data_IF_267714124981
#
_entry.id   IF_267714124981
#
_cell.length_a   1.000
_cell.length_b   1.000
_cell.length_c   1.000
_cell.angle_alpha   90.00
_cell.angle_beta   90.00
_cell.angle_gamma   90.00
#
_symmetry.space_group_name_H-M   'P 1'
#
loop_
_entity.id
_entity.type
_entity.pdbx_description
1 polymer ?
#
# COMPACT_ATOMS: atom_id res chain seq x y z
N UNK A 1 14.21 -10.52 0.85
CA UNK A 1 15.15 -11.65 1.09
C UNK A 1 16.61 -11.90 1.54
N UNK A 2 17.50 -11.29 0.08
CA UNK A 2 18.63 -10.43 -0.27
C UNK A 2 19.52 -9.24 0.27
N UNK A 3 18.39 -8.50 1.17
CA UNK A 3 18.83 -7.61 2.48
C UNK A 3 19.57 -7.72 3.31
N UNK A 4 20.97 -7.12 3.43
CA UNK A 4 21.70 -7.18 4.65
C UNK A 4 21.10 -7.63 6.16
N UNK A 5 19.94 -6.85 6.28
CA UNK A 5 19.40 -7.03 7.53
C UNK A 5 18.40 -8.49 7.52
N UNK A 6 17.98 -8.83 6.74
CA UNK A 6 17.45 -10.00 6.50
C UNK A 6 18.26 -11.50 6.40
N UNK A 7 19.14 -11.00 5.72
CA UNK A 7 20.07 -12.34 5.56
C UNK A 7 21.04 -12.17 7.16
N UNK A 8 21.03 -11.70 8.00
CA UNK A 8 20.83 -11.46 9.51
C UNK A 8 20.52 -12.24 10.04
N UNK A 9 18.90 -11.69 10.38
CA UNK A 9 17.82 -12.35 11.04
C UNK A 9 17.85 -13.53 10.40
N UNK A 10 18.04 -13.67 9.49
CA UNK A 10 17.97 -15.88 9.19
C UNK A 10 19.50 -16.35 9.85
N UNK A 11 20.34 -15.75 10.30
CA UNK A 11 20.97 -16.08 11.28
C UNK A 11 20.83 -17.24 12.51
N UNK A 12 19.70 -16.39 13.31
CA UNK A 12 19.02 -16.93 14.03
C UNK A 12 18.11 -15.61 15.18
N UNK A 13 17.97 -16.12 16.57
CA UNK A 13 16.69 -15.79 17.05
C UNK A 13 17.68 -14.42 17.81
N UNK A 14 18.97 -14.44 17.93
CA UNK A 14 20.08 -13.72 18.75
C UNK A 14 20.79 -12.70 17.70
N UNK A 15 20.35 -12.65 16.50
CA UNK A 15 20.60 -12.21 15.51
C UNK A 15 20.58 -10.18 15.62
N UNK A 16 21.57 -9.43 15.59
CA UNK A 16 21.17 -7.96 15.87
C UNK A 16 20.35 -7.37 14.75
N UNK A 17 19.93 -8.28 13.38
CA UNK A 17 18.61 -7.63 13.35
C UNK A 17 17.14 -8.73 12.59
N UNK A 18 17.31 -9.60 13.82
CA UNK A 18 16.42 -10.14 13.96
C UNK A 18 14.90 -9.46 13.90
N UNK A 19 14.94 -8.65 15.08
CA UNK A 19 13.39 -8.09 15.45
C UNK A 19 13.45 -6.90 14.41
N UNK A 20 13.79 -6.94 13.24
CA UNK A 20 13.47 -5.81 11.57
C UNK A 20 12.60 -6.03 11.18
N UNK A 21 12.26 -7.66 11.67
CA UNK A 21 11.07 -8.37 10.99
C UNK A 21 10.49 -8.95 11.64
N UNK A 22 9.19 -9.36 11.41
CA UNK A 22 8.12 -9.75 12.06
C UNK A 22 8.10 -11.76 11.54
N UNK A 23 8.45 -11.90 13.04
CA UNK A 23 9.07 -13.50 13.06
C UNK A 23 7.63 -13.65 14.12
N UNK A 24 7.17 -15.22 14.37
CA UNK A 24 6.17 -15.39 15.20
C UNK A 24 6.35 -17.02 15.40
N UNK A 25 5.90 -17.36 16.18
CA UNK A 25 6.20 -19.14 16.26
C UNK A 25 4.83 -19.58 15.43
N UNK A 26 4.93 -21.19 15.47
CA UNK A 26 3.70 -21.91 14.71
C UNK A 26 2.94 -21.81 15.42
N UNK A 27 1.69 -22.31 14.90
CA UNK A 27 0.35 -22.38 15.42
C UNK A 27 0.76 -23.67 16.41
N UNK A 28 -0.89 -24.15 17.06
CA UNK A 28 -0.80 -25.70 17.59
C UNK A 28 -0.22 -26.69 16.93
N UNK A 29 -0.89 -26.60 15.51
CA UNK A 29 -0.83 -27.61 14.60
C UNK A 29 0.89 -27.91 13.26
N UNK A 30 1.56 -26.62 14.04
CA UNK A 30 2.84 -26.34 13.11
C UNK A 30 2.42 -25.38 11.74
N UNK A 31 1.27 -25.24 11.93
CA UNK A 31 1.17 -23.96 10.66
C UNK A 31 1.24 -22.75 10.77
N UNK A 32 0.98 -21.51 9.46
CA UNK A 32 0.99 -20.11 10.04
C UNK A 32 0.41 -19.82 11.35
N UNK A 33 0.95 -18.59 12.04
CA UNK A 33 0.31 -18.18 13.23
C UNK A 33 -0.96 -17.52 13.14
N UNK A 34 -1.20 -17.37 12.12
CA UNK A 34 -2.42 -17.25 11.52
C UNK A 34 -3.30 -17.07 10.47
N UNK A 35 -4.33 -17.02 9.58
CA UNK A 35 -4.85 -16.67 8.66
C UNK A 35 -4.68 -15.58 7.73
N UNK A 36 -3.53 -14.90 8.05
CA UNK A 36 -3.28 -13.47 7.04
C UNK A 36 -2.81 -14.37 5.73
N UNK A 37 -3.41 -13.54 4.60
CA UNK A 37 -3.34 -14.32 2.97
C UNK A 37 -2.50 -13.09 2.28
N UNK A 38 -1.30 -13.58 1.84
CA UNK A 38 -0.36 -12.70 0.92
C UNK A 38 -1.24 -12.44 -0.44
N UNK A 39 -0.92 -10.92 -0.18
CA UNK A 39 -1.61 -10.55 -1.48
C UNK A 39 -1.55 -10.62 -2.96
N UNK A 40 -0.04 -11.78 -3.32
CA UNK A 40 0.04 -12.07 -4.55
C UNK A 40 -0.55 -13.97 -4.66
N UNK A 41 -1.25 -14.37 -3.07
CA UNK A 41 -1.77 -15.48 -3.08
C UNK A 41 -1.00 -16.62 -2.17
N UNK A 42 -2.16 -16.93 -1.23
CA UNK A 42 -1.50 -18.05 -0.39
C UNK A 42 -1.23 -17.21 1.34
N UNK A 43 -0.52 -17.77 1.89
CA UNK A 43 -0.37 -17.59 3.56
C UNK A 43 0.69 -16.29 2.99
N UNK A 44 0.54 -15.81 4.34
CA UNK A 44 1.30 -14.38 4.60
C UNK A 44 2.32 -14.74 4.78
N UNK A 45 2.80 -16.00 5.22
CA UNK A 45 4.10 -16.39 6.33
C UNK A 45 4.50 -17.66 5.85
N UNK A 46 5.78 -17.21 5.60
CA UNK A 46 6.92 -18.44 5.43
C UNK A 46 7.60 -19.26 6.47
N UNK A 47 7.54 -20.53 6.70
CA UNK A 47 8.85 -20.86 7.70
C UNK A 47 10.15 -21.33 7.05
N UNK A 48 10.62 -20.55 8.17
CA UNK A 48 12.36 -20.48 8.17
C UNK A 48 12.65 -22.05 8.77
N UNK A 49 12.95 -22.76 8.10
CA UNK A 49 13.72 -23.95 8.54
C UNK A 49 14.37 -24.35 9.84
N UNK A 50 15.25 -23.13 9.86
CA UNK A 50 16.44 -23.17 10.56
C UNK A 50 16.05 -22.75 12.08
N UNK A 51 15.21 -21.89 12.36
CA UNK A 51 14.84 -21.02 13.49
C UNK A 51 13.84 -22.03 14.06
N UNK A 52 12.99 -22.74 13.23
CA UNK A 52 11.10 -22.96 13.33
C UNK A 52 10.31 -22.21 13.49
N UNK A 53 10.78 -20.97 13.10
CA UNK A 53 9.37 -20.04 13.43
C UNK A 53 9.19 -19.18 11.86
N UNK A 54 7.67 -18.86 11.73
CA UNK A 54 7.45 -18.43 10.47
C UNK A 54 8.21 -16.77 10.29
N UNK A 55 8.29 -16.07 9.19
CA UNK A 55 8.15 -14.44 8.69
C UNK A 55 7.49 -14.24 8.25
N UNK A 56 6.63 -13.37 8.28
CA UNK A 56 5.36 -12.07 7.70
C UNK A 56 6.49 -12.01 6.15
N UNK A 57 5.20 -11.65 5.38
CA UNK A 57 5.59 -11.03 3.76
C UNK A 57 3.86 -10.88 3.30
N UNK A 58 3.54 -9.82 2.96
CA UNK A 58 2.23 -9.37 2.69
C UNK A 58 2.43 -9.49 1.06
N UNK A 59 3.31 -9.63 0.42
CA UNK A 59 3.78 -9.50 -0.91
C UNK A 59 4.50 -11.10 -1.52
N UNK A 60 5.42 -11.29 -2.12
CA UNK A 60 6.06 -12.64 -2.02
C UNK A 60 6.99 -12.75 -0.85
N UNK A 61 7.42 -13.85 -0.84
CA UNK A 61 8.37 -14.35 0.25
C UNK A 61 9.51 -13.53 0.67
N UNK A 62 9.89 -13.59 -0.69
CA UNK A 62 11.40 -12.42 -1.20
C UNK A 62 11.17 -11.30 -0.65
N UNK A 63 9.67 -10.83 0.09
CA UNK A 63 9.95 -9.50 0.44
C UNK A 63 9.49 -9.40 1.41
N UNK A 64 10.13 -10.02 3.22
CA UNK A 64 9.98 -10.36 4.32
C UNK A 64 9.57 -8.82 4.62
N UNK A 65 8.07 -8.77 5.60
CA UNK A 65 7.56 -7.45 6.12
C UNK A 65 8.31 -7.26 7.49
N UNK A 66 9.22 -5.15 7.19
CA UNK A 66 9.74 -4.74 8.37
C UNK A 66 8.91 -4.78 9.64
N UNK A 67 8.81 -5.29 10.69
CA UNK A 67 8.16 -4.53 12.44
C UNK A 67 8.57 -3.41 12.59
N UNK A 68 7.20 -2.34 11.94
CA UNK A 68 7.19 -1.32 11.95
C UNK A 68 6.80 -1.04 13.37
N UNK A 69 6.69 -1.66 14.43
CA UNK A 69 6.97 -1.37 16.24
C UNK A 69 7.91 -1.37 16.84
N UNK A 70 9.23 -1.77 15.77
CA UNK A 70 10.32 -1.96 16.19
C UNK A 70 11.24 -0.19 16.27
N UNK A 71 11.40 0.30 16.90
CA UNK A 71 11.57 1.54 17.51
C UNK A 71 13.19 1.75 16.24
N UNK A 72 14.50 0.94 16.16
CA UNK A 72 15.06 1.04 15.48
C UNK A 72 15.19 0.61 14.35
N UNK A 73 13.66 0.07 13.68
CA UNK A 73 13.40 0.23 11.85
C UNK A 73 12.97 1.58 11.70
N UNK A 74 11.92 2.02 12.50
CA UNK A 74 11.86 3.79 12.40
C UNK A 74 12.95 4.49 12.27
N UNK A 75 13.54 4.40 13.41
CA UNK A 75 15.08 5.16 12.71
C UNK A 75 15.75 5.16 11.97
N UNK A 76 16.36 3.81 11.51
CA UNK A 76 16.76 3.48 10.49
C UNK A 76 15.97 4.23 8.93
N UNK A 77 14.43 4.20 8.85
CA UNK A 77 14.02 4.91 7.72
C UNK A 77 14.30 6.25 8.27
N UNK A 78 14.05 7.14 9.25
CA UNK A 78 14.80 8.80 9.46
C UNK A 78 15.61 9.20 8.27
N UNK A 79 17.09 7.96 8.86
CA UNK A 79 18.12 7.99 8.06
C UNK A 79 17.56 7.83 6.71
N UNK A 80 17.29 6.70 5.78
CA UNK A 80 16.91 6.50 4.78
C UNK A 80 16.32 7.66 3.89
N UNK A 81 15.40 8.57 4.74
CA UNK A 81 14.70 9.50 4.19
C UNK A 81 15.59 11.27 3.87
N UNK A 82 16.46 11.58 4.91
CA UNK A 82 17.42 12.16 5.54
C UNK A 82 18.26 12.12 4.06
N UNK A 83 18.74 10.23 3.87
CA UNK A 83 20.03 10.19 3.23
C UNK A 83 19.80 11.22 1.80
N UNK A 84 17.84 10.57 1.24
CA UNK A 84 17.66 10.75 -0.07
C UNK A 84 17.16 12.64 -0.33
N UNK A 85 16.66 13.26 0.66
CA UNK A 85 16.32 14.58 1.29
C UNK A 85 17.83 15.31 0.81
N UNK A 86 18.73 14.99 1.36
CA UNK A 86 20.19 15.28 1.41
C UNK A 86 20.97 15.51 0.13
N UNK A 87 20.41 14.74 -0.60
CA UNK A 87 20.79 14.62 -2.11
C UNK A 87 19.60 15.87 -3.17
N UNK A 88 18.62 16.38 -2.87
CA UNK A 88 17.80 17.08 -3.23
C UNK A 88 16.36 16.40 -3.99
N UNK A 89 16.09 14.96 -3.42
CA UNK A 89 14.86 14.68 -4.04
C UNK A 89 13.65 15.52 -2.97
N UNK A 90 12.91 15.82 -4.10
CA UNK A 90 11.79 16.62 -3.46
C UNK A 90 10.32 15.89 -2.92
N UNK A 91 10.50 14.86 -2.74
CA UNK A 91 9.60 14.02 -1.86
C UNK A 91 9.97 12.76 -2.55
N UNK A 92 8.75 12.17 -1.41
CA UNK A 92 8.44 10.56 -1.37
C UNK A 92 7.06 10.37 -2.12
N UNK A 93 7.33 8.64 -2.72
CA UNK A 93 5.59 8.02 -2.94
C UNK A 93 6.14 6.91 -1.47
N UNK A 94 5.05 6.92 -0.76
CA UNK A 94 5.45 5.76 -0.21
C UNK A 94 4.78 4.47 -0.38
N UNK A 95 5.33 3.51 -0.77
CA UNK A 95 4.48 1.92 -1.51
C UNK A 95 3.61 1.32 -0.33
N UNK A 96 2.48 1.06 -0.62
CA UNK A 96 1.56 0.47 0.26
C UNK A 96 1.45 0.66 1.72
N UNK A 97 1.46 2.37 1.77
CA UNK A 97 1.36 2.91 2.93
C UNK A 97 0.04 2.58 3.37
N UNK A 98 -1.07 2.03 3.36
CA UNK A 98 -1.76 1.08 3.67
C UNK A 98 -1.75 0.05 4.96
N UNK A 99 -0.75 -0.62 4.29
CA UNK A 99 0.30 -1.87 5.20
C UNK A 99 1.18 -1.97 5.56
N UNK A 100 2.06 -0.64 6.21
CA UNK A 100 2.88 -0.44 7.16
C UNK A 100 2.59 -1.50 8.22
N UNK A 101 1.93 -0.82 8.98
CA UNK A 101 1.99 -1.42 10.64
C UNK A 101 0.60 -2.69 10.34
N UNK A 102 1.38 -3.79 11.40
CA UNK A 102 0.37 -5.16 11.23
C UNK A 102 0.24 -5.25 13.15
N UNK A 103 -1.06 -5.18 12.83
CA UNK A 103 -1.69 -5.93 14.42
C UNK A 103 -0.76 -6.37 15.43
N UNK A 104 -0.37 -5.99 16.74
CA UNK A 104 0.50 -6.08 17.70
C UNK A 104 0.20 -7.82 18.21
N UNK A 105 -0.91 -8.07 18.23
CA UNK A 105 -1.52 -9.31 18.73
C UNK A 105 -1.62 -10.50 17.47
N UNK A 106 -1.05 -10.48 16.10
CA UNK A 106 -1.51 -11.07 15.17
C UNK A 106 -2.66 -11.75 15.09
N UNK A 107 -3.88 -10.75 15.24
CA UNK A 107 -5.37 -11.61 15.10
C UNK A 107 -5.45 -11.93 13.63
N UNK A 108 -5.85 -13.52 13.85
CA UNK A 108 -6.85 -13.74 12.58
C UNK A 108 -7.73 -12.83 12.02
N UNK A 109 -7.76 -12.39 10.44
CA UNK A 109 -8.99 -11.76 9.97
C UNK A 109 -10.17 -12.45 10.04
N UNK A 110 -11.43 -11.81 10.20
CA UNK A 110 -12.68 -12.30 10.10
C UNK A 110 -12.96 -13.03 8.27
N UNK A 111 -12.97 -14.24 8.33
CA UNK A 111 -13.66 -14.89 6.57
C UNK A 111 -14.96 -14.90 6.39
N UNK A 112 -15.13 -13.27 5.44
CA UNK A 112 -16.15 -13.07 4.80
C UNK A 112 -16.81 -14.12 3.00
N UNK A 113 -15.71 -14.74 2.96
CA UNK A 113 -15.92 -14.95 1.30
C UNK A 113 -15.40 -16.89 1.38
N UNK A 114 -15.95 -17.27 0.28
CA UNK A 114 -15.35 -18.62 0.42
C UNK A 114 -14.05 -18.08 0.18
N UNK A 115 -12.64 -19.09 0.83
CA UNK A 115 -11.63 -19.52 0.68
C UNK A 115 -11.07 -20.49 -0.47
N UNK A 116 -10.85 -20.62 -1.21
CA UNK A 116 -10.15 -21.68 -2.29
C UNK A 116 -8.38 -21.24 -2.39
N UNK A 117 -7.65 -21.92 -2.05
CA UNK A 117 -5.86 -21.53 -2.25
C UNK A 117 -6.02 -21.68 -3.46
N UNK A 118 -6.80 -22.00 -4.88
CA UNK A 118 -6.48 -22.44 -5.95
C UNK A 118 -6.80 -21.07 -6.55
N UNK A 119 -7.98 -20.60 -6.19
CA UNK A 119 -8.74 -19.33 -6.96
C UNK A 119 -7.49 -18.49 -7.46
N UNK A 120 -7.78 -17.34 -8.04
CA UNK A 120 -6.88 -16.22 -8.59
C UNK A 120 -6.31 -15.19 -7.03
N UNK A 121 -5.26 -14.52 -7.21
CA UNK A 121 -4.99 -13.75 -6.11
C UNK A 121 -6.20 -12.94 -5.51
N UNK A 122 -7.02 -12.43 -6.45
CA UNK A 122 -7.25 -11.59 -5.89
C UNK A 122 -8.97 -12.13 -5.07
N UNK A 123 -9.24 -13.30 -5.99
CA UNK A 123 -10.38 -13.93 -5.12
C UNK A 123 -9.43 -14.41 -3.49
N UNK A 124 -9.00 -14.91 -3.31
CA UNK A 124 -7.82 -15.33 -2.21
C UNK A 124 -8.03 -14.11 -1.45
N UNK A 125 -7.59 -12.83 -1.88
CA UNK A 125 -7.88 -11.45 -0.79
C UNK A 125 -8.91 -11.56 -0.15
N UNK A 126 -9.74 -11.26 -1.71
CA UNK A 126 -11.18 -10.70 -1.12
C UNK A 126 -12.11 -11.74 -0.40
N UNK A 127 -11.95 -12.74 0.12
CA UNK A 127 -12.10 -13.87 0.69
C UNK A 127 -12.06 -13.33 2.51
N UNK A 128 -11.31 -12.80 2.81
CA UNK A 128 -11.26 -12.08 4.03
C UNK A 128 -11.39 -10.49 4.16
N UNK A 129 -11.84 -10.06 5.36
CA UNK A 129 -11.92 -8.20 5.44
C UNK A 129 -10.27 -8.23 6.26
N UNK A 130 -9.77 -7.52 5.99
CA UNK A 130 -8.35 -7.41 6.14
C UNK A 130 -8.12 -5.83 6.94
N UNK A 131 -8.84 -6.23 8.37
CA UNK A 131 -8.75 -5.42 9.83
C UNK A 131 -7.57 -5.79 10.72
N UNK A 132 -7.02 -6.69 10.73
CA UNK A 132 -5.63 -6.89 11.41
C UNK A 132 -3.99 -6.81 10.55
N UNK A 133 -4.23 -7.19 9.38
CA UNK A 133 -2.98 -6.96 8.44
C UNK A 133 -2.79 -5.91 8.01
N UNK A 134 -3.43 -4.98 7.89
CA UNK A 134 -3.30 -3.41 7.11
C UNK A 134 -4.60 -2.69 7.49
N UNK A 135 -4.22 -1.64 7.58
CA UNK A 135 -4.63 -0.33 7.84
C UNK A 135 -4.74 0.23 9.71
N UNK A 136 -3.46 -0.35 10.00
CA UNK A 136 -3.34 -0.22 11.65
C UNK A 136 -3.31 1.16 11.46
N UNK A 137 -4.19 2.01 12.73
CA UNK A 137 -4.12 3.17 13.14
C UNK A 137 -2.64 3.57 13.81
N UNK A 138 -1.64 3.06 14.08
CA UNK A 138 -0.10 3.81 14.49
C UNK A 138 0.97 3.69 13.20
N UNK A 139 0.28 3.74 11.64
CA UNK A 139 0.88 3.83 11.15
C UNK A 139 0.55 5.29 10.98
N UNK A 140 -0.43 6.17 11.20
CA UNK A 140 -0.22 7.55 11.78
C UNK A 140 0.86 7.92 12.42
N UNK A 141 1.32 7.68 12.73
CA UNK A 141 2.49 7.90 13.88
C UNK A 141 3.94 8.00 13.02
N UNK A 142 4.32 6.68 12.43
CA UNK A 142 5.03 6.80 11.17
C UNK A 142 4.90 7.91 10.32
N UNK A 143 4.01 8.40 9.33
CA UNK A 143 3.69 9.21 8.78
C UNK A 143 3.85 10.62 8.95
N UNK A 144 3.43 10.67 10.61
CA UNK A 144 3.44 12.16 10.89
C UNK A 144 4.94 12.28 11.35
N UNK A 145 5.99 11.53 11.84
CA UNK A 145 7.27 11.28 11.81
C UNK A 145 7.85 11.55 10.23
N UNK A 146 7.53 10.98 9.22
CA UNK A 146 8.15 11.11 8.43
C UNK A 146 7.77 12.23 7.51
N UNK A 147 6.91 13.09 7.73
CA UNK A 147 6.10 14.68 7.37
C UNK A 147 6.96 15.79 8.33
N UNK A 148 7.34 15.42 9.19
CA UNK A 148 8.14 16.13 9.66
C UNK A 148 9.25 16.38 9.47
N UNK A 149 9.94 15.68 9.33
CA UNK A 149 10.90 15.29 8.45
C UNK A 149 11.44 15.82 6.98
N UNK A 150 10.36 15.70 6.03
CA UNK A 150 10.27 16.43 4.78
C UNK A 150 9.53 17.59 4.95
N UNK A 151 9.26 18.08 5.75
CA UNK A 151 8.76 19.67 5.99
C UNK A 151 10.05 19.80 6.82
N UNK A 152 11.06 19.74 6.91
CA UNK A 152 12.38 20.28 6.89
C UNK A 152 13.13 20.88 5.77
N UNK A 153 12.75 19.88 5.09
CA UNK A 153 13.29 19.95 3.61
C UNK A 153 12.47 20.73 2.24
N UNK A 154 11.35 21.03 2.55
CA UNK A 154 10.34 21.16 1.89
C UNK A 154 9.76 20.39 0.78
N UNK A 155 10.09 18.71 1.44
CA UNK A 155 9.42 17.73 0.45
C UNK A 155 8.17 17.47 0.74
N UNK A 156 7.81 16.75 -0.39
CA UNK A 156 6.11 16.61 -0.70
C UNK A 156 6.07 15.02 -0.15
N UNK A 157 5.31 14.57 0.76
CA UNK A 157 5.18 12.73 1.35
C UNK A 157 3.60 12.47 0.62
N UNK A 158 3.72 11.55 -0.29
CA UNK A 158 2.48 11.06 -0.53
C UNK A 158 2.26 9.46 -0.63
N UNK A 159 0.79 8.98 -0.25
CA UNK A 159 0.74 7.47 0.13
C UNK A 159 0.28 6.60 -1.33
N UNK A 160 0.69 5.35 -1.27
CA UNK A 160 -0.40 4.49 -2.04
C UNK A 160 -1.25 3.90 -0.84
N UNK A 161 -2.38 4.48 -0.94
CA UNK A 161 -3.00 3.70 0.46
C UNK A 161 -4.04 2.28 -0.30
N UNK A 162 -4.45 2.16 -1.21
CA UNK A 162 -5.62 1.16 -1.57
C UNK A 162 -6.83 1.38 -0.88
N UNK A 163 -7.01 2.07 -0.23
CA UNK A 163 -8.16 2.04 0.53
C UNK A 163 -9.31 2.63 -0.65
N UNK A 164 -10.20 1.22 -0.85
CA UNK A 164 -11.79 1.75 -1.85
C UNK A 164 -12.49 2.01 -1.16
N UNK A 165 -12.48 2.62 0.26
CA UNK A 165 -14.02 3.54 0.79
C UNK A 165 -13.15 5.26 1.29
N UNK A 166 -13.95 6.20 0.62
CA UNK A 166 -13.29 7.57 0.85
C UNK A 166 -13.04 7.68 2.26
N UNK A 167 -13.98 7.25 3.35
CA UNK A 167 -13.52 7.68 5.25
C UNK A 167 -12.26 7.13 5.21
N UNK A 168 -12.27 5.50 5.16
CA UNK A 168 -10.66 4.88 5.44
C UNK A 168 -9.33 5.12 4.97
N UNK A 169 -9.93 6.45 3.88
CA UNK A 169 -8.91 6.90 3.01
C UNK A 169 -8.43 8.16 3.81
N UNK A 170 -9.24 9.15 3.81
CA UNK A 170 -9.82 10.39 4.71
C UNK A 170 -9.09 9.88 6.61
N UNK A 171 -9.45 8.35 7.00
CA UNK A 171 -8.83 8.02 8.41
C UNK A 171 -7.43 8.37 8.13
N UNK A 172 -6.75 7.37 6.72
CA UNK A 172 -5.39 6.95 6.96
C UNK A 172 -4.37 8.35 6.74
N UNK A 173 -5.24 9.78 5.56
CA UNK A 173 -4.41 11.12 5.42
C UNK A 173 -5.57 12.00 6.02
N UNK A 174 -5.41 12.25 7.37
CA UNK A 174 -6.25 12.68 7.97
C UNK A 174 -5.55 14.61 8.34
N UNK A 175 -4.26 14.69 7.76
CA UNK A 175 -3.79 15.72 7.27
C UNK A 175 -2.19 16.47 8.25
N UNK A 176 -2.09 15.68 8.93
CA UNK A 176 -1.58 16.29 9.78
C UNK A 176 -0.34 15.24 9.45
N UNK A 177 -0.23 13.46 8.80
CA UNK A 177 0.73 13.30 8.37
C UNK A 177 1.25 13.04 6.80
N UNK A 178 0.89 12.34 5.91
CA UNK A 178 0.98 12.29 4.44
C UNK A 178 0.49 13.73 4.13
N UNK A 179 0.81 14.23 3.29
CA UNK A 179 0.61 14.99 2.44
C UNK A 179 -1.28 15.15 1.74
N UNK A 180 -0.84 13.73 1.21
CA UNK A 180 -2.22 13.48 0.26
C UNK A 180 -1.51 11.61 0.34
N UNK A 181 -3.33 11.42 -0.36
CA UNK A 181 -3.00 9.90 -0.35
C UNK A 181 -3.35 9.42 -2.21
N UNK A 182 -3.47 8.45 -2.77
CA UNK A 182 -3.99 8.05 -4.17
C UNK A 182 -5.21 7.55 -3.46
N UNK A 183 -6.51 8.46 -4.67
CA UNK A 183 -7.42 7.50 -4.71
C UNK A 183 -7.82 6.55 -5.74
N UNK A 184 -7.82 5.57 -5.62
CA UNK A 184 -7.49 4.59 -6.52
C UNK A 184 -9.19 3.84 -7.30
N UNK A 185 -10.54 4.67 -6.61
CA UNK A 185 -11.84 3.86 -7.22
C UNK A 185 -11.38 4.20 -9.03
N UNK A 186 -11.36 5.38 -8.97
CA UNK A 186 -11.05 5.55 -10.96
C UNK A 186 -10.62 4.79 -11.66
N UNK A 187 -9.44 4.02 -11.50
CA UNK A 187 -9.01 3.19 -11.71
C UNK A 187 -9.57 1.60 -11.56
N UNK A 188 -10.39 1.11 -11.19
CA UNK A 188 -10.73 -0.01 -10.62
C UNK A 188 -12.43 0.07 -10.89
N UNK A 189 -12.46 0.93 -11.80
CA UNK A 189 -14.62 1.31 -11.95
C UNK A 189 -14.24 1.08 -14.12
N UNK A 190 -14.78 0.79 -15.13
CA UNK A 190 -15.04 0.56 -16.06
C UNK A 190 -15.58 2.22 -16.28
N UNK A 191 -15.93 2.25 -17.28
CA UNK A 191 -16.35 3.49 -18.39
C UNK A 191 -18.16 3.62 -18.21
N UNK A 192 -18.50 4.18 -16.92
CA UNK A 192 -19.53 4.39 -16.40
C UNK A 192 -20.11 5.59 -15.44
N UNK A 193 -20.62 6.38 -16.29
CA UNK A 193 -21.01 7.57 -15.86
C UNK A 193 -21.59 7.69 -14.30
N UNK A 194 -22.36 7.07 -13.85
CA UNK A 194 -22.85 6.78 -12.52
C UNK A 194 -21.39 6.26 -11.47
N UNK A 195 -21.01 5.46 -11.50
CA UNK A 195 -19.85 4.62 -11.09
C UNK A 195 -18.56 5.65 -11.12
N UNK A 196 -18.69 6.55 -11.88
CA UNK A 196 -17.39 7.73 -12.06
C UNK A 196 -17.92 8.67 -11.35
N UNK A 197 -19.14 9.43 -11.67
CA UNK A 197 -19.19 10.34 -10.78
C UNK A 197 -19.35 10.01 -9.13
N UNK A 198 -19.46 8.40 -8.64
CA UNK A 198 -19.34 8.34 -7.18
C UNK A 198 -17.99 7.94 -6.31
N UNK A 199 -17.17 7.79 -7.47
CA UNK A 199 -15.93 7.82 -6.97
C UNK A 199 -14.92 9.21 -7.21
N UNK A 200 -15.74 10.08 -7.92
CA UNK A 200 -15.16 11.71 -8.29
C UNK A 200 -15.67 12.47 -6.95
N UNK A 201 -17.26 12.52 -7.14
CA UNK A 201 -17.57 13.41 -5.77
C UNK A 201 -17.20 13.50 -3.94
N UNK A 202 -17.71 12.19 -3.70
CA UNK A 202 -17.60 11.55 -2.50
C UNK A 202 -16.42 11.69 -1.48
N UNK A 203 -15.25 11.64 -2.37
CA UNK A 203 -13.51 11.71 -1.35
C UNK A 203 -13.32 13.35 -1.79
N UNK A 204 -14.31 14.16 -2.26
CA UNK A 204 -13.71 15.21 -2.62
C UNK A 204 -14.58 16.29 -1.18
N UNK A 205 -15.35 16.19 -0.79
CA UNK A 205 -15.80 16.50 0.38
C UNK A 205 -14.90 16.45 1.70
N UNK A 206 -14.24 15.26 1.06
CA UNK A 206 -13.64 14.65 2.87
C UNK A 206 -12.62 14.82 2.73
N UNK A 207 -11.55 14.75 1.79
CA UNK A 207 -9.86 15.33 1.50
C UNK A 207 -9.57 16.31 0.43
N UNK A 208 -10.43 17.11 -0.07
CA UNK A 208 -10.06 18.15 -1.06
C UNK A 208 -8.64 18.20 -1.47
N UNK A 209 -8.03 18.75 -1.01
CA UNK A 209 -6.31 19.05 -1.72
C UNK A 209 -5.57 17.68 -1.54
N UNK A 210 -5.99 17.03 -0.48
CA UNK A 210 -4.99 16.00 0.04
C UNK A 210 -5.49 14.70 -0.86
N UNK A 211 -6.22 14.70 -1.93
CA UNK A 211 -6.29 13.66 -2.82
C UNK A 211 -5.41 14.12 -4.16
N UNK A 212 -4.84 12.50 -4.36
CA UNK A 212 -4.44 11.91 -5.54
C UNK A 212 -5.23 11.23 -6.63
N UNK A 213 -5.00 12.30 -7.97
CA UNK A 213 -5.91 11.45 -8.78
C UNK A 213 -5.58 10.67 -9.94
N UNK A 214 -5.37 9.26 -9.79
CA UNK A 214 -5.01 8.31 -11.31
C UNK A 214 -6.13 7.88 -12.04
N UNK A 215 -5.58 8.05 -13.15
CA UNK A 215 -6.25 7.14 -14.32
C UNK A 215 -6.24 5.48 -14.94
N UNK A 216 -4.77 5.69 -14.33
CA UNK A 216 -3.68 4.45 -14.59
C UNK A 216 -2.75 4.53 -13.12
N UNK A 217 -1.50 2.96 -13.81
CA UNK A 217 -0.43 2.73 -12.67
C UNK A 217 0.15 1.99 -13.45
N UNK A 218 1.34 1.11 -12.85
CA UNK A 218 2.26 0.08 -13.41
C UNK A 218 1.53 -0.99 -13.10
N UNK A 219 0.41 -1.31 -12.17
CA UNK A 219 0.16 -2.13 -11.64
C UNK A 219 -2.00 -2.51 -12.29
N UNK A 220 -2.15 -1.85 -13.46
CA UNK A 220 -3.40 -2.24 -13.95
C UNK A 220 -2.95 -1.83 -15.54
N UNK A 221 -3.90 -2.43 -16.29
CA UNK A 221 -3.90 -2.11 -17.54
C UNK A 221 -4.21 -1.12 -17.71
N UNK A 222 -3.67 -0.19 -19.10
CA UNK A 222 -3.54 1.11 -19.43
C UNK A 222 -5.15 1.71 -19.30
N UNK A 223 -5.42 3.27 -19.63
CA UNK A 223 -6.90 3.65 -18.95
C UNK A 223 -7.89 3.82 -20.63
N UNK A 224 -6.69 3.79 -21.75
CA UNK A 224 -7.46 4.05 -23.00
C UNK A 224 -7.85 2.51 -23.25
N UNK A 225 -7.62 1.45 -23.16
CA UNK A 225 -8.09 -0.06 -22.68
C UNK A 225 -8.92 -0.09 -22.15
N UNK A 226 -8.49 0.15 -21.10
CA UNK A 226 -10.29 -0.34 -19.94
C UNK A 226 -11.45 0.70 -20.63
N UNK A 227 -11.16 1.50 -21.15
CA UNK A 227 -12.50 2.99 -21.43
C UNK A 227 -12.79 2.55 -23.10
N UNK A 228 -12.60 1.27 -23.14
CA UNK A 228 -13.31 0.94 -24.26
C UNK A 228 -12.45 0.57 -25.89
N UNK A 229 -11.08 1.06 -25.39
CA UNK A 229 -9.88 0.94 -26.51
C UNK A 229 -9.97 1.64 -27.80
N UNK A 230 -8.94 2.00 -28.34
CA UNK A 230 -8.87 2.42 -29.76
C UNK A 230 -9.04 3.94 -29.65
N UNK A 231 -9.53 4.59 -30.53
CA UNK A 231 -9.96 6.24 -30.14
C UNK A 231 -10.76 6.49 -29.07
N UNK A 232 -12.17 5.66 -28.69
CA UNK A 232 -13.12 5.72 -28.40
C UNK A 232 -11.98 5.87 -26.52
N UNK A 233 -11.17 4.91 -26.42
CA UNK A 233 -10.55 4.76 -25.20
C UNK A 233 -9.44 6.32 -24.87
N UNK A 234 -8.93 6.81 -25.81
CA UNK A 234 -8.21 7.60 -25.61
C UNK A 234 -8.97 9.11 -25.09
N UNK A 235 -9.89 9.16 -26.20
CA UNK A 235 -10.90 10.37 -25.95
C UNK A 235 -11.45 10.44 -24.63
N UNK A 236 -11.89 9.25 -23.66
CA UNK A 236 -12.37 8.76 -22.78
C UNK A 236 -11.36 8.77 -21.56
N UNK A 237 -10.03 8.53 -21.84
CA UNK A 237 -8.83 8.72 -21.09
C UNK A 237 -8.51 10.45 -20.88
N UNK A 238 -8.51 11.05 -21.98
CA UNK A 238 -8.39 12.16 -21.85
C UNK A 238 -9.50 13.32 -21.17
N UNK A 239 -10.55 12.72 -21.48
CA UNK A 239 -11.66 13.51 -20.85
C UNK A 239 -11.65 13.33 -19.22
N UNK A 240 -11.43 11.99 -18.70
CA UNK A 240 -11.22 12.00 -17.41
C UNK A 240 -10.03 12.74 -16.09
N UNK A 241 -8.47 12.85 -17.40
CA UNK A 241 -7.15 13.64 -16.94
C UNK A 241 -7.67 15.17 -16.92
N UNK A 242 -8.80 15.74 -17.53
CA UNK A 242 -9.01 17.05 -17.86
C UNK A 242 -9.77 17.02 -17.01
N UNK A 243 -10.92 16.44 -16.37
CA UNK A 243 -11.82 16.41 -15.03
C UNK A 243 -11.08 16.19 -13.48
N UNK A 244 -10.00 15.33 -13.79
CA UNK A 244 -9.06 15.23 -12.64
C UNK A 244 -8.36 16.83 -11.88
N UNK A 245 -7.93 17.41 -13.29
CA UNK A 245 -7.17 18.89 -13.33
C UNK A 245 -8.24 19.83 -12.78
N UNK A 246 -9.52 19.63 -12.73
CA UNK A 246 -10.50 20.16 -12.80
C UNK A 246 -10.82 20.33 -11.25
N UNK A 247 -10.43 19.46 -10.43
CA UNK A 247 -11.28 18.92 -9.12
C UNK A 247 -9.81 19.28 -7.65
N UNK A 248 -10.61 18.97 -6.88
CA UNK A 248 -9.32 20.05 -5.57
C UNK A 248 -8.10 18.68 -5.45
N UNK A 249 -7.14 18.59 -5.40
CA UNK A 249 -6.04 17.87 -5.01
C UNK A 249 -5.10 17.77 -6.46
N UNK A 250 -4.45 16.43 -6.35
CA UNK A 250 -3.20 16.57 -7.45
C UNK A 250 -3.45 15.68 -8.79
N UNK A 251 -3.66 15.94 -10.24
CA UNK A 251 -3.73 14.97 -11.07
C UNK A 251 -2.40 14.61 -11.55
N UNK A 252 -1.94 13.03 -11.36
CA UNK A 252 -0.99 12.25 -11.54
C UNK A 252 -1.13 11.36 -12.53
N UNK A 253 -0.57 11.58 -13.74
CA UNK A 253 0.01 11.12 -14.90
C UNK A 253 0.92 9.92 -14.97
N UNK A 254 0.34 8.34 -15.37
CA UNK A 254 1.30 7.70 -15.42
C UNK A 254 1.75 7.84 -17.09
N UNK A 255 2.85 7.39 -17.44
CA UNK A 255 3.78 7.78 -18.53
C UNK A 255 3.31 6.91 -19.58
N UNK A 256 3.02 7.61 -20.93
CA UNK A 256 2.48 7.13 -21.93
C UNK A 256 0.65 7.52 -21.99
N UNK A 257 -0.03 7.98 -20.73
CA UNK A 257 -1.55 8.42 -20.63
C UNK A 257 -1.47 9.50 -21.64
N UNK A 258 -0.59 10.52 -21.40
CA UNK A 258 -0.67 11.83 -22.40
C UNK A 258 -0.54 11.49 -23.96
N UNK A 259 0.29 10.25 -24.54
CA UNK A 259 0.17 9.86 -25.84
C UNK A 259 -1.39 8.81 -26.00
N UNK A 260 -2.10 8.68 -25.04
CA UNK A 260 -3.23 7.80 -25.51
C UNK A 260 -2.65 6.20 -25.48
N UNK A 261 -1.55 5.88 -25.39
CA UNK A 261 -1.46 4.39 -24.81
C UNK A 261 -2.36 3.65 -24.81
N UNK A 262 -2.40 2.26 -25.44
CA UNK A 262 -3.10 1.21 -25.46
C UNK A 262 -2.60 -0.15 -24.74
#
# INVERSE_FOLDING_TARGET
DAHPWFRDALTGPDSEYRDYYVWADPDSDGGPPNNWIAYFGGPAWTLDQASGQYYMHLFLREQPDLNWRNPSVVDEFDRILRFWLERGVDGFRIDVAGALVKDDRLRSNPQVGPWDPTAGRFEQWLAFDHRHDVFQPESHQVFRRWRAICDEYDAYLLGETYHRDPQGLADLVPGDGMHGGFWFEPMHVDWDVDKLRRALAAPVDLLGERLLWAAGSHDVPRSPSRFGGGDLGRERTLALNVLFSCLPGVPVLYQGEELGLV
#
